data_IF_763979090314
#
_entry.id   IF_763979090314
#
_cell.length_a   1.000
_cell.length_b   1.000
_cell.length_c   1.000
_cell.angle_alpha   90.00
_cell.angle_beta   90.00
_cell.angle_gamma   90.00
#
_symmetry.space_group_name_H-M   'P 1'
#
loop_
_entity.id
_entity.type
_entity.pdbx_description
1 polymer ?
#
# COMPACT_ATOMS: atom_id res chain seq x y z
N UNK A 1 -22.31 -47.99 13.48
CA UNK A 1 -21.55 -45.95 12.99
C UNK A 1 -22.57 -45.86 12.54
N UNK A 2 -22.98 -44.78 12.98
CA UNK A 2 -24.46 -43.45 12.71
C UNK A 2 -23.42 -42.18 12.64
N UNK A 3 -23.02 -42.37 11.12
CA UNK A 3 -22.27 -40.68 11.11
C UNK A 3 -23.36 -39.86 11.28
N UNK A 4 -22.74 -39.02 12.43
CA UNK A 4 -23.37 -37.34 12.62
C UNK A 4 -23.19 -36.56 11.36
N UNK A 5 -23.46 -36.47 11.01
CA UNK A 5 -23.19 -34.24 10.49
C UNK A 5 -22.78 -33.69 11.03
N UNK A 6 -21.69 -33.11 11.03
CA UNK A 6 -21.65 -31.81 11.72
C UNK A 6 -22.11 -30.78 10.89
N UNK A 7 -22.91 -30.59 11.46
CA UNK A 7 -24.00 -29.16 11.24
C UNK A 7 -23.17 -27.84 11.93
N UNK A 8 -22.43 -27.66 10.52
CA UNK A 8 -21.82 -26.12 10.94
C UNK A 8 -22.16 -25.17 11.65
N UNK A 9 -22.82 -24.65 12.38
CA UNK A 9 -23.43 -23.34 12.64
C UNK A 9 -22.92 -22.21 12.13
N UNK A 10 -23.24 -22.23 10.64
CA UNK A 10 -22.68 -20.59 10.64
C UNK A 10 -23.28 -20.01 11.05
N UNK A 11 -22.91 -18.78 12.19
CA UNK A 11 -23.41 -18.14 13.03
C UNK A 11 -23.73 -16.30 11.57
N UNK A 12 -24.67 -16.28 11.61
CA UNK A 12 -25.09 -15.67 10.75
C UNK A 12 -24.14 -14.38 11.04
N UNK A 13 -23.48 -13.96 10.15
CA UNK A 13 -22.35 -12.55 9.92
C UNK A 13 -23.32 -11.40 9.76
N UNK A 14 -23.30 -10.68 11.03
CA UNK A 14 -24.35 -9.46 10.76
C UNK A 14 -23.27 -8.18 10.62
N UNK A 15 -23.42 -8.27 9.06
CA UNK A 15 -22.19 -6.85 8.76
C UNK A 15 -21.17 -6.26 8.42
N UNK A 16 -20.47 -7.25 8.12
CA UNK A 16 -19.03 -7.01 7.50
C UNK A 16 -18.97 -7.48 6.12
N UNK A 17 -18.34 -6.84 5.57
CA UNK A 17 -17.91 -7.40 3.91
C UNK A 17 -16.20 -8.59 3.90
N UNK A 18 -15.82 -9.09 4.65
CA UNK A 18 -14.73 -9.99 4.30
C UNK A 18 -14.66 -10.64 3.08
N UNK A 19 -13.31 -10.04 2.15
CA UNK A 19 -12.99 -11.13 1.16
C UNK A 19 -11.79 -11.32 0.52
N UNK A 20 -11.17 -11.97 -0.57
CA UNK A 20 -9.94 -12.10 -0.64
C UNK A 20 -9.71 -11.18 -2.25
N UNK A 21 -8.68 -10.53 -2.40
CA UNK A 21 -8.32 -10.09 -3.94
C UNK A 21 -6.81 -10.52 -3.85
N UNK A 22 -6.50 -11.49 -5.26
CA UNK A 22 -5.22 -11.23 -5.53
C UNK A 22 -4.23 -10.56 -6.00
N UNK A 23 -2.67 -10.94 -6.11
CA UNK A 23 -1.83 -9.66 -6.19
C UNK A 23 -2.35 -9.07 -8.14
N UNK A 24 -2.57 -8.11 -8.01
CA UNK A 24 -2.10 -7.09 -9.10
C UNK A 24 -1.06 -6.95 -10.12
N UNK A 25 -0.28 -6.23 -8.82
CA UNK A 25 0.88 -5.88 -9.08
C UNK A 25 2.09 -5.93 -8.12
N UNK A 26 3.06 -5.86 -8.39
CA UNK A 26 4.22 -5.67 -7.31
C UNK A 26 5.21 -4.98 -8.04
N UNK A 27 5.49 -3.73 -7.66
CA UNK A 27 6.23 -2.06 -8.25
C UNK A 27 6.36 -1.08 -7.81
N UNK A 28 6.95 -0.10 -7.77
CA UNK A 28 7.31 0.96 -7.54
C UNK A 28 6.56 2.16 -8.23
N UNK A 29 4.98 1.81 -7.38
CA UNK A 29 3.81 3.09 -7.71
C UNK A 29 3.05 3.27 -6.69
N UNK A 30 3.19 4.57 -6.43
CA UNK A 30 2.31 5.11 -5.41
C UNK A 30 1.35 6.35 -6.20
N UNK A 31 0.43 6.28 -6.83
CA UNK A 31 0.09 7.28 -7.36
C UNK A 31 -0.53 8.60 -6.61
N UNK A 32 -1.15 7.94 -4.77
CA UNK A 32 -1.65 8.84 -4.41
C UNK A 32 -0.79 9.87 -4.07
N UNK A 33 0.02 9.73 -3.28
CA UNK A 33 1.39 10.33 -2.11
C UNK A 33 2.28 10.76 -4.07
N UNK A 34 2.87 9.84 -4.43
CA UNK A 34 3.70 10.41 -5.65
C UNK A 34 3.23 10.35 -7.18
N UNK A 35 2.00 10.87 -7.36
CA UNK A 35 1.09 10.40 -8.87
C UNK A 35 2.33 11.24 -9.72
N UNK A 36 2.04 10.33 -10.61
CA UNK A 36 3.19 10.31 -11.61
C UNK A 36 4.56 9.73 -11.81
N UNK A 37 5.00 9.67 -10.46
CA UNK A 37 6.23 9.35 -10.16
C UNK A 37 6.71 7.97 -10.74
N UNK A 38 7.74 7.91 -11.31
CA UNK A 38 7.98 6.53 -11.88
C UNK A 38 9.77 6.67 -11.91
N UNK A 39 10.10 5.69 -10.92
CA UNK A 39 9.52 4.94 -9.90
C UNK A 39 9.30 5.84 -8.40
N UNK A 40 8.22 5.27 -7.73
CA UNK A 40 7.79 5.83 -6.79
C UNK A 40 9.27 5.66 -6.03
N UNK A 41 8.93 6.35 -4.61
CA UNK A 41 9.77 5.61 -3.43
C UNK A 41 10.30 4.90 -2.72
N UNK A 42 9.64 3.56 -2.78
CA UNK A 42 9.59 2.47 -2.36
C UNK A 42 8.97 1.35 -3.35
N UNK A 43 8.82 0.16 -2.95
CA UNK A 43 7.97 -1.48 -3.34
C UNK A 43 6.67 -1.28 -3.06
N UNK A 44 5.68 -1.62 -4.05
CA UNK A 44 4.09 -1.61 -3.17
C UNK A 44 3.97 -2.59 -3.79
N UNK A 45 3.00 -3.49 -2.92
CA UNK A 45 1.77 -4.74 -3.62
C UNK A 45 0.41 -4.15 -3.88
N UNK A 46 -0.18 -3.89 -4.83
CA UNK A 46 -1.06 -3.83 -5.37
C UNK A 46 -2.45 -4.70 -5.54
N UNK A 47 -3.48 -4.73 -5.20
CA UNK A 47 -4.68 -5.54 -5.62
C UNK A 47 -5.81 -4.40 -5.95
N UNK A 48 -6.65 -5.03 -7.00
CA UNK A 48 -8.19 -4.79 -7.25
C UNK A 48 -8.05 -4.71 -8.80
N UNK A 49 -8.93 -3.11 -8.86
CA UNK A 49 -9.08 -3.18 -10.49
C UNK A 49 -8.08 -3.12 -11.40
N UNK A 50 -7.92 -2.98 -12.47
CA UNK A 50 -7.50 -3.18 -13.59
C UNK A 50 -7.26 -1.95 -14.28
N UNK A 51 -7.22 -0.58 -13.77
CA UNK A 51 -7.27 0.54 -14.22
C UNK A 51 -6.40 0.85 -13.79
N UNK A 52 -5.54 0.49 -12.50
CA UNK A 52 -4.30 0.92 -11.81
C UNK A 52 -3.18 1.90 -12.97
N UNK A 53 -2.44 3.08 -12.79
CA UNK A 53 -1.91 3.69 -13.37
C UNK A 53 -0.93 4.44 -12.35
N UNK A 54 0.41 4.92 -13.06
CA UNK A 54 1.14 5.64 -12.20
C UNK A 54 0.69 7.49 -11.80
N UNK A 55 -0.65 7.49 -12.52
CA UNK A 55 -1.63 8.79 -11.92
C UNK A 55 -2.77 8.87 -11.30
N UNK A 56 -3.08 7.64 -11.03
CA UNK A 56 -4.51 7.85 -10.85
C UNK A 56 -5.58 9.06 -10.92
N UNK A 57 -5.66 10.24 -12.09
CA UNK A 57 -6.09 11.22 -11.90
C UNK A 57 -7.77 11.23 -11.51
N UNK A 58 -8.17 11.92 -10.49
CA UNK A 58 -8.81 12.18 -9.19
C UNK A 58 -10.40 12.65 -10.27
N UNK A 59 -10.22 12.79 -11.36
CA UNK A 59 -11.31 13.41 -12.40
C UNK A 59 -12.13 11.59 -12.84
N UNK A 60 -10.95 10.68 -13.02
CA UNK A 60 -11.21 9.35 -13.50
C UNK A 60 -12.33 8.55 -13.04
N UNK A 61 -13.37 8.09 -13.05
CA UNK A 61 -14.07 7.34 -12.11
C UNK A 61 -13.18 5.68 -12.38
N UNK A 62 -12.49 4.87 -12.07
CA UNK A 62 -11.70 4.32 -11.69
C UNK A 62 -12.69 2.69 -11.86
N UNK A 63 -13.87 2.75 -11.64
CA UNK A 63 -14.90 1.76 -11.77
C UNK A 63 -15.49 1.39 -12.98
N UNK A 64 -15.59 2.70 -13.94
CA UNK A 64 -16.07 2.64 -15.24
C UNK A 64 -15.06 2.84 -16.28
N UNK A 65 -13.31 2.64 -15.48
CA UNK A 65 -12.57 2.21 -16.46
C UNK A 65 -11.58 0.75 -16.83
N UNK A 66 -11.85 -0.05 -15.53
CA UNK A 66 -11.59 -1.35 -15.22
C UNK A 66 -12.07 -2.48 -15.71
N UNK A 67 -11.76 -3.24 -16.92
CA UNK A 67 -12.24 -4.31 -16.93
C UNK A 67 -12.18 -5.73 -16.72
N UNK A 68 -10.93 -5.71 -15.32
CA UNK A 68 -10.98 -6.85 -14.48
C UNK A 68 -11.15 -6.33 -12.74
N UNK A 69 -10.47 -7.26 -12.08
CA UNK A 69 -10.79 -6.78 -10.36
C UNK A 69 -9.74 -8.28 -10.06
N UNK A 70 -8.91 -8.02 -9.12
CA UNK A 70 -8.29 -8.77 -9.01
C UNK A 70 -9.27 -10.16 -7.01
N UNK A 71 -10.39 -8.66 -7.12
CA UNK A 71 -11.39 -9.52 -5.63
C UNK A 71 -12.55 -10.30 -6.06
N UNK A 72 -13.06 -10.46 -5.05
CA UNK A 72 -13.82 -11.83 -4.83
C UNK A 72 -15.37 -11.29 -5.46
N UNK A 73 -15.23 -9.89 -5.06
CA UNK A 73 -16.86 -9.30 -5.50
C UNK A 73 -16.21 -8.40 -6.78
N UNK A 74 -16.97 -9.21 -7.94
CA UNK A 74 -16.62 -8.62 -9.51
C UNK A 74 -17.22 -7.09 -9.52
N UNK A 75 -18.10 -6.54 -8.78
CA UNK A 75 -18.18 -5.12 -8.51
C UNK A 75 -17.48 -4.29 -7.94
N UNK A 76 -16.32 -4.60 -7.25
CA UNK A 76 -15.66 -3.50 -6.74
C UNK A 76 -14.29 -3.55 -7.37
N UNK A 77 -14.01 -2.60 -8.09
CA UNK A 77 -12.49 -1.93 -8.85
C UNK A 77 -11.69 -0.96 -8.14
N UNK A 78 -12.12 -0.78 -6.86
CA UNK A 78 -11.26 -0.45 -6.23
C UNK A 78 -9.83 -0.97 -5.81
N UNK A 79 -9.23 0.19 -5.54
CA UNK A 79 -7.55 -0.09 -5.89
C UNK A 79 -7.05 0.33 -4.37
N UNK A 80 -6.14 -1.09 -3.88
CA UNK A 80 -5.70 -1.25 -2.44
C UNK A 80 -4.14 -1.48 -2.27
N UNK A 81 -3.10 -0.90 -1.43
CA UNK A 81 -1.65 -0.77 -1.94
C UNK A 81 -1.15 -1.19 -0.61
N UNK A 82 0.40 -1.36 0.23
CA UNK A 82 0.84 -1.13 1.10
C UNK A 82 2.08 -1.68 0.50
N UNK A 83 3.20 -1.35 1.31
CA UNK A 83 4.81 -1.28 1.10
C UNK A 83 4.40 -3.40 1.01
N UNK A 84 5.97 -3.21 0.63
CA UNK A 84 6.53 -4.25 0.54
C UNK A 84 7.74 -4.84 1.29
N UNK A 85 7.28 -5.99 2.04
CA UNK A 85 7.95 -6.82 2.72
C UNK A 85 9.33 -7.34 2.28
N UNK A 86 10.55 -7.32 3.34
CA UNK A 86 11.82 -7.98 2.47
C UNK A 86 12.58 -8.62 3.84
N UNK A 87 13.10 -9.95 3.13
CA UNK A 87 13.96 -10.07 4.57
C UNK A 87 15.13 -9.90 4.54
N UNK A 88 16.22 -9.33 5.23
CA UNK A 88 17.24 -8.57 5.04
C UNK A 88 18.59 -9.97 6.05
N UNK A 89 19.14 -10.48 5.06
CA UNK A 89 20.05 -12.03 5.43
C UNK A 89 21.29 -11.12 6.22
N UNK A 90 21.82 -12.32 6.55
CA UNK A 90 22.80 -11.88 7.39
C UNK A 90 24.20 -11.25 6.85
N UNK A 91 24.34 -11.73 5.31
CA UNK A 91 25.47 -11.59 4.18
C UNK A 91 24.36 -9.50 3.72
N UNK A 92 23.79 -8.99 4.00
CA UNK A 92 23.13 -8.07 3.54
C UNK A 92 22.38 -8.08 2.27
N UNK A 93 22.12 -9.04 1.95
CA UNK A 93 21.19 -9.22 0.76
C UNK A 93 20.11 -9.20 0.84
N UNK A 94 19.01 -8.78 0.22
CA UNK A 94 17.78 -8.89 0.48
C UNK A 94 16.65 -9.98 -0.58
N UNK A 95 15.47 -10.09 0.36
CA UNK A 95 14.75 -11.32 -0.77
C UNK A 95 13.25 -10.78 -0.07
N UNK A 96 12.71 -10.54 -1.24
CA UNK A 96 11.11 -10.11 -1.01
C UNK A 96 10.32 -11.28 -0.08
N UNK A 97 9.43 -10.86 0.63
CA UNK A 97 8.92 -12.24 0.76
C UNK A 97 7.47 -12.15 0.14
N UNK A 98 7.13 -13.53 0.26
CA UNK A 98 5.79 -14.13 -0.95
C UNK A 98 4.59 -13.88 0.23
N UNK A 99 3.70 -13.50 -0.41
CA UNK A 99 1.81 -13.49 0.13
C UNK A 99 1.83 -14.44 -0.05
N UNK A 100 0.84 -15.04 0.85
CA UNK A 100 -0.11 -16.00 1.16
C UNK A 100 -1.81 -15.89 1.48
N UNK A 101 -2.88 -16.38 0.84
CA UNK A 101 -4.00 -15.90 1.33
C UNK A 101 -4.16 -16.23 2.35
N UNK A 102 -5.16 -15.80 3.20
CA UNK A 102 -5.83 -16.27 4.12
C UNK A 102 -6.26 -16.80 4.51
N UNK A 103 -7.02 -17.37 5.41
CA UNK A 103 -8.02 -18.49 5.73
C UNK A 103 -9.31 -18.15 5.07
N UNK A 104 -10.06 -19.15 4.70
CA UNK A 104 -10.92 -19.71 3.31
C UNK A 104 -11.27 -18.48 2.60
N UNK A 105 -10.26 -18.06 1.98
CA UNK A 105 -10.07 -17.21 0.59
C UNK A 105 -9.92 -18.34 -0.63
N UNK A 106 -9.55 -19.58 -0.88
CA UNK A 106 -9.30 -20.75 -1.88
C UNK A 106 -7.80 -20.02 -2.87
N UNK A 107 -7.30 -20.65 -2.87
CA UNK A 107 -6.14 -20.60 -3.99
C UNK A 107 -5.68 -18.91 -4.16
N UNK A 108 -6.18 -18.37 -3.70
CA UNK A 108 -5.74 -16.32 -4.63
C UNK A 108 -3.89 -16.69 -4.89
N UNK A 109 -3.22 -15.42 -6.03
CA UNK A 109 -2.14 -16.20 -6.23
C UNK A 109 -1.41 -14.77 -5.31
N UNK A 110 -1.10 -14.65 -3.96
CA UNK A 110 -0.57 -13.60 -3.32
C UNK A 110 -1.87 -12.70 -2.83
N UNK A 111 -1.66 -11.60 -2.79
CA UNK A 111 -2.77 -10.52 -2.13
C UNK A 111 -3.02 -10.17 -1.12
N UNK A 112 -4.39 -9.77 -0.76
CA UNK A 112 -4.41 -8.83 0.80
C UNK A 112 -6.05 -9.82 1.16
N UNK A 113 -6.97 -9.68 2.15
CA UNK A 113 -7.82 -10.17 2.63
C UNK A 113 -8.33 -8.20 2.86
N UNK A 114 -9.57 -7.90 2.11
CA UNK A 114 -10.43 -6.79 2.16
C UNK A 114 -11.57 -6.77 3.12
N UNK A 115 -11.53 -5.65 4.32
CA UNK A 115 -12.96 -5.44 5.20
C UNK A 115 -13.40 -4.40 4.58
N UNK A 116 -14.68 -4.70 4.76
CA UNK A 116 -15.56 -3.11 5.16
C UNK A 116 -16.65 -3.51 6.12
N UNK A 117 -16.43 -3.26 7.12
CA UNK A 117 -17.08 -2.87 8.19
C UNK A 117 -17.63 -1.80 8.74
N UNK A 118 -19.58 -2.37 9.28
CA UNK A 118 -20.59 -1.44 9.37
C UNK A 118 -19.95 -1.08 11.01
N UNK A 119 -19.92 -1.88 12.04
CA UNK A 119 -19.34 -1.65 13.15
C UNK A 119 -18.61 -2.73 13.74
N UNK A 120 -18.73 -4.14 13.61
CA UNK A 120 -17.67 -5.43 14.02
C UNK A 120 -18.47 -6.59 13.51
N UNK A 121 -17.82 -7.66 13.74
CA UNK A 121 -17.89 -9.11 13.38
C UNK A 121 -19.21 -9.61 13.55
N UNK A 122 -20.07 -9.04 14.76
CA UNK A 122 -21.42 -9.33 15.61
C UNK A 122 -22.65 -8.63 15.30
N UNK A 123 -22.52 -7.08 14.98
CA UNK A 123 -23.93 -6.42 14.45
C UNK A 123 -23.02 -5.37 13.52
N UNK A 124 -24.34 -5.21 12.70
CA UNK A 124 -23.87 -3.43 12.18
C UNK A 124 -24.22 -2.28 13.19
N UNK A 125 -24.44 -2.51 14.23
CA UNK A 125 -24.50 -1.29 15.27
C UNK A 125 -25.35 -0.69 14.80
N UNK A 126 -26.77 -0.58 13.71
CA UNK A 126 -27.68 -0.04 13.63
C UNK A 126 -27.56 1.43 13.08
N UNK A 127 -25.84 1.83 12.93
CA UNK A 127 -25.93 3.39 12.95
C UNK A 127 -25.94 3.48 10.92
N UNK A 128 -26.33 4.50 10.49
CA UNK A 128 -26.42 4.64 9.27
C UNK A 128 -24.92 4.75 8.50
N UNK A 129 -24.55 3.61 7.76
CA UNK A 129 -23.46 3.91 6.92
C UNK A 129 -23.04 4.28 5.65
N UNK A 130 -22.79 5.59 5.23
CA UNK A 130 -22.59 5.92 3.86
C UNK A 130 -21.23 5.36 3.13
N UNK A 131 -21.57 5.11 2.05
CA UNK A 131 -20.62 4.22 1.37
C UNK A 131 -19.21 5.57 0.56
N UNK A 132 -18.50 5.06 0.55
CA UNK A 132 -17.67 6.07 -0.77
C UNK A 132 -18.37 6.31 -1.40
N UNK A 133 -17.30 7.42 -2.42
CA UNK A 133 -17.63 8.20 -3.66
C UNK A 133 -17.01 8.19 -4.67
N UNK A 134 -17.23 8.08 -6.14
CA UNK A 134 -16.48 8.27 -6.96
C UNK A 134 -15.02 9.18 -7.06
N UNK A 135 -13.54 8.96 -6.82
CA UNK A 135 -12.63 10.31 -6.79
C UNK A 135 -12.02 9.63 -5.31
N UNK A 136 -12.77 9.62 -4.12
CA UNK A 136 -12.36 9.39 -3.09
C UNK A 136 -10.99 8.26 -2.49
N UNK A 137 -10.37 8.92 -1.92
CA UNK A 137 -9.12 8.52 -1.54
C UNK A 137 -8.58 8.44 -0.14
N UNK A 138 -7.79 7.92 0.31
CA UNK A 138 -7.06 8.18 1.61
C UNK A 138 -5.69 7.41 2.02
N UNK A 139 -5.24 7.66 2.78
CA UNK A 139 -4.20 6.79 3.26
C UNK A 139 -4.04 6.85 4.79
N UNK A 140 -3.18 5.50 5.29
CA UNK A 140 -3.38 5.47 6.63
C UNK A 140 -1.81 5.14 7.09
N UNK A 141 -1.25 5.94 8.42
CA UNK A 141 0.27 5.42 8.77
C UNK A 141 1.07 6.68 7.87
N UNK A 142 2.42 6.11 8.07
CA UNK A 142 3.34 7.03 7.09
C UNK A 142 4.91 6.70 7.47
N UNK A 143 5.96 6.10 6.30
CA UNK A 143 6.87 5.73 6.66
C UNK A 143 7.71 6.36 7.30
N UNK A 144 7.90 8.06 7.38
CA UNK A 144 8.17 8.31 8.68
C UNK A 144 8.20 8.07 9.86
N UNK A 145 7.29 7.06 10.17
CA UNK A 145 6.37 7.18 11.98
C UNK A 145 7.73 6.31 12.27
N UNK A 146 8.12 6.67 13.92
CA UNK A 146 9.01 6.15 14.82
C UNK A 146 8.37 5.60 16.11
N UNK A 147 7.14 5.76 15.79
CA UNK A 147 6.38 5.81 17.43
C UNK A 147 5.48 4.62 17.81
N UNK A 148 4.93 3.95 16.35
CA UNK A 148 3.70 3.21 16.93
C UNK A 148 2.51 3.19 17.13
N UNK A 149 2.06 4.65 17.35
CA UNK A 149 1.21 4.85 18.23
C UNK A 149 -0.46 4.96 17.20
N UNK A 150 -0.16 4.43 15.91
CA UNK A 150 -1.41 3.91 15.62
C UNK A 150 -1.94 2.99 15.79
N UNK A 151 -3.41 2.74 16.70
CA UNK A 151 -3.82 1.56 17.21
C UNK A 151 -4.11 0.47 16.32
N UNK A 152 -4.53 0.78 14.72
CA UNK A 152 -5.13 0.21 14.17
C UNK A 152 -3.78 -0.61 12.87
N UNK A 153 -2.33 -0.43 13.22
CA UNK A 153 -0.98 -0.66 12.56
C UNK A 153 -0.26 -1.56 13.33
N UNK A 154 -0.58 -3.05 12.80
CA UNK A 154 -0.40 -3.84 13.80
C UNK A 154 0.50 -5.25 13.23
N UNK A 155 1.10 -6.40 13.58
CA UNK A 155 1.45 -7.66 13.48
C UNK A 155 0.95 -8.60 13.77
N UNK A 156 0.78 -9.64 14.05
CA UNK A 156 0.97 -10.58 14.74
C UNK A 156 1.41 -11.75 13.92
N UNK A 157 2.63 -12.59 15.18
CA UNK A 157 3.31 -13.50 15.02
C UNK A 157 2.18 -15.11 14.64
N UNK A 158 2.31 -15.62 13.35
CA UNK A 158 1.40 -16.63 13.60
C UNK A 158 1.61 -18.00 13.63
N UNK A 159 1.01 -18.34 14.24
CA UNK A 159 1.49 -19.77 15.31
C UNK A 159 0.57 -20.76 13.90
N UNK A 160 -0.57 -20.49 13.53
CA UNK A 160 -1.23 -20.92 12.35
C UNK A 160 -2.01 -19.67 11.15
N UNK A 161 -3.06 -20.08 10.26
CA UNK A 161 -3.51 -19.30 9.86
C UNK A 161 -4.90 -18.38 10.62
N UNK A 162 -5.41 -18.78 11.36
CA UNK A 162 -6.06 -18.69 12.17
C UNK A 162 -5.54 -17.48 13.65
N UNK A 163 -4.48 -17.31 13.43
CA UNK A 163 -3.93 -17.09 15.24
C UNK A 163 -4.10 -15.25 14.56
N UNK A 164 -4.89 -14.45 15.71
CA UNK A 164 -5.01 -13.32 15.94
C UNK A 164 -4.39 -12.26 16.65
N UNK A 165 -3.88 -12.71 17.74
CA UNK A 165 -3.43 -12.30 18.94
C UNK A 165 -2.14 -12.94 19.42
N UNK A 166 -1.41 -12.48 19.96
CA UNK A 166 -1.47 -10.90 20.53
C UNK A 166 -0.59 -10.02 19.32
N UNK A 167 -1.30 -9.27 19.43
CA UNK A 167 -1.14 -7.92 17.92
C UNK A 167 0.18 -7.09 18.75
N UNK A 168 1.45 -6.69 17.82
CA UNK A 168 2.30 -6.08 18.11
C UNK A 168 2.40 -4.77 17.02
N UNK A 169 2.89 -3.73 17.53
CA UNK A 169 3.64 -2.02 16.62
C UNK A 169 4.55 -2.65 16.09
N UNK A 170 5.37 -3.22 16.05
CA UNK A 170 6.49 -3.73 15.74
C UNK A 170 6.74 -4.94 15.11
N UNK A 171 7.51 -5.42 14.42
CA UNK A 171 7.81 -6.90 13.51
C UNK A 171 8.08 -7.75 14.65
N UNK A 172 7.64 -8.90 14.68
CA UNK A 172 7.77 -10.04 15.70
C UNK A 172 9.41 -10.30 15.72
N UNK A 173 9.72 -10.22 16.94
CA UNK A 173 10.84 -10.67 17.26
C UNK A 173 11.60 -11.99 17.15
N UNK A 174 10.59 -13.13 16.76
CA UNK A 174 10.96 -14.24 16.68
C UNK A 174 10.31 -14.64 15.92
N UNK A 175 11.05 -16.49 14.45
CA UNK A 175 10.27 -16.84 13.71
C UNK A 175 8.73 -17.12 14.03
N UNK A 176 8.10 -17.23 13.16
CA UNK A 176 6.45 -16.95 13.24
C UNK A 176 6.26 -18.44 12.21
N UNK A 177 5.53 -19.58 12.99
CA UNK A 177 5.43 -20.63 12.38
C UNK A 177 4.73 -20.74 11.23
N UNK A 178 3.73 -19.78 10.54
CA UNK A 178 2.91 -19.28 9.64
C UNK A 178 2.89 -18.02 8.75
N UNK A 179 4.28 -17.77 9.38
CA UNK A 179 4.11 -16.14 8.94
C UNK A 179 3.98 -15.31 9.70
N UNK A 180 3.99 -13.95 8.98
CA UNK A 180 3.47 -12.69 9.61
C UNK A 180 2.67 -12.12 9.21
N UNK A 181 1.19 -11.59 9.74
CA UNK A 181 0.38 -10.88 9.21
C UNK A 181 0.39 -9.21 9.69
N UNK A 182 0.41 -8.65 8.84
CA UNK A 182 0.59 -6.90 9.16
C UNK A 182 -1.43 -6.60 8.79
N UNK A 183 -1.82 -5.80 9.57
CA UNK A 183 -3.02 -5.07 9.31
C UNK A 183 -2.86 -4.22 9.58
N UNK A 184 -3.76 -3.00 8.71
CA UNK A 184 -4.11 -1.63 8.50
C UNK A 184 -5.36 -1.54 8.87
N UNK A 185 -6.00 -0.72 9.57
CA UNK A 185 -6.93 -0.17 9.96
C UNK A 185 -7.49 1.33 9.33
N UNK A 186 -8.39 1.59 8.27
CA UNK A 186 -8.30 3.15 8.01
C UNK A 186 -9.38 3.30 9.12
N UNK A 187 -9.11 5.01 9.36
CA UNK A 187 -10.70 5.51 9.82
C UNK A 187 -11.75 5.40 9.01
N UNK A 188 -13.03 5.85 10.27
CA UNK A 188 -14.42 5.54 9.62
C UNK A 188 -15.04 6.54 9.46
N UNK A 189 -14.64 7.84 10.02
CA UNK A 189 -15.58 9.00 10.01
C UNK A 189 -15.04 10.22 8.88
N UNK A 190 -15.83 10.69 8.28
CA UNK A 190 -15.19 11.31 7.00
C UNK A 190 -16.16 12.91 7.32
N UNK A 191 -15.73 13.90 6.82
CA UNK A 191 -16.19 15.21 7.05
C UNK A 191 -17.34 15.91 6.08
N UNK A 192 -17.87 14.86 5.90
CA UNK A 192 -18.94 14.99 4.42
C UNK A 192 -18.59 15.94 3.57
N UNK A 193 -17.66 16.64 3.49
CA UNK A 193 -17.21 17.03 2.24
C UNK A 193 -16.33 16.78 1.16
N UNK A 194 -15.17 16.19 1.67
CA UNK A 194 -14.23 16.40 0.51
C UNK A 194 -13.57 14.74 0.19
N UNK A 195 -13.97 14.50 -0.90
CA UNK A 195 -12.79 13.01 -1.05
C UNK A 195 -11.66 12.99 -1.01
N UNK A 196 -10.65 14.00 -0.57
CA UNK A 196 -9.49 14.03 -0.18
C UNK A 196 -9.10 15.17 0.04
N UNK A 197 -7.97 15.04 1.50
CA UNK A 197 -7.05 16.30 1.20
C UNK A 197 -6.01 16.21 1.26
N UNK A 198 -5.16 17.22 1.10
CA UNK A 198 -3.62 17.46 1.04
C UNK A 198 -2.68 16.42 1.22
N UNK A 199 -3.03 15.84 2.63
CA UNK A 199 -2.03 14.73 3.19
C UNK A 199 -2.72 13.71 3.04
N UNK A 200 -3.94 13.33 2.21
CA UNK A 200 -5.17 12.24 2.09
C UNK A 200 -5.69 11.69 3.56
N UNK A 201 -5.29 12.20 4.24
CA UNK A 201 -5.97 11.26 5.78
C UNK A 201 -6.72 12.66 6.72
N UNK A 202 -6.77 14.26 6.63
CA UNK A 202 -7.19 15.01 7.61
C UNK A 202 -8.81 15.05 7.19
N UNK A 203 -9.21 14.52 6.03
CA UNK A 203 -10.55 14.55 5.63
C UNK A 203 -11.27 13.40 6.49
N UNK A 204 -11.01 12.65 7.34
CA UNK A 204 -11.07 11.40 7.60
C UNK A 204 -10.74 11.67 9.39
N UNK A 205 -11.50 10.88 10.30
CA UNK A 205 -11.42 10.95 12.08
C UNK A 205 -10.89 9.12 11.69
N UNK A 206 -10.58 9.25 13.21
CA UNK A 206 -9.80 7.72 13.78
C UNK A 206 -10.65 7.42 14.83
N UNK A 207 -11.68 6.92 15.09
CA UNK A 207 -12.17 6.76 16.47
C UNK A 207 -11.99 5.10 16.90
N UNK A 208 -11.32 4.50 15.91
CA UNK A 208 -10.92 3.07 16.36
C UNK A 208 -9.65 3.10 17.38
N UNK A 209 -10.00 1.80 17.87
CA UNK A 209 -8.91 1.18 19.20
C UNK A 209 -7.85 0.24 18.54
N UNK A 210 -7.85 -0.37 17.14
CA UNK A 210 -7.34 -0.97 16.87
C UNK A 210 -7.61 -2.33 16.86
N UNK A 211 -7.80 -3.70 16.34
CA UNK A 211 -8.19 -4.86 16.02
C UNK A 211 -9.72 -4.42 15.54
N UNK A 212 -10.66 -5.42 15.39
CA UNK A 212 -12.21 -5.22 15.21
C UNK A 212 -13.16 -5.47 16.19
N UNK A 213 -11.98 -4.22 16.73
CA UNK A 213 -13.29 -3.61 17.87
C UNK A 213 -14.10 -2.22 17.32
N UNK A 214 -15.52 -2.28 18.09
CA UNK A 214 -16.35 -0.82 17.75
C UNK A 214 -15.91 -0.01 17.78
N UNK A 215 -15.64 1.25 16.60
CA UNK A 215 -15.20 2.62 16.72
C UNK A 215 -16.18 3.41 17.79
N UNK A 216 -15.60 4.43 18.30
CA UNK A 216 -16.04 5.35 19.17
C UNK A 216 -17.28 5.81 17.59
N UNK A 217 -18.01 6.86 18.23
CA UNK A 217 -18.90 7.60 17.79
C UNK A 217 -18.02 8.64 17.00
N UNK A 218 -18.78 9.26 15.62
CA UNK A 218 -18.01 10.61 14.67
C UNK A 218 -17.97 11.60 15.43
N UNK A 219 -16.68 12.47 15.31
CA UNK A 219 -17.28 13.96 15.92
C UNK A 219 -17.81 14.39 14.97
N UNK A 220 -18.24 15.86 15.51
CA UNK A 220 -18.34 16.79 14.63
C UNK A 220 -17.80 17.52 13.55
N UNK A 221 -16.78 17.69 14.24
CA UNK A 221 -16.02 17.67 12.28
C UNK A 221 -16.01 16.85 11.81
N UNK A 222 -16.25 15.50 12.01
CA UNK A 222 -16.22 14.55 10.88
C UNK A 222 -17.74 13.79 10.97
N UNK A 223 -18.57 13.88 10.97
CA UNK A 223 -20.24 13.80 11.51
C UNK A 223 -20.30 12.69 10.20
N UNK A 224 -19.95 11.93 8.80
CA UNK A 224 -20.48 11.04 8.50
C UNK A 224 -19.57 9.92 8.43
N UNK A 225 -20.31 8.62 9.16
CA UNK A 225 -20.31 7.53 9.37
C UNK A 225 -19.61 6.91 8.07
N UNK A 226 -18.56 5.89 7.53
CA UNK A 226 -17.99 5.24 6.26
C UNK A 226 -18.25 3.89 6.80
N UNK A 227 -18.23 3.16 6.01
CA UNK A 227 -17.90 1.81 6.52
C UNK A 227 -16.26 1.62 6.84
N UNK A 228 -15.43 1.18 7.74
CA UNK A 228 -14.53 1.09 7.97
C UNK A 228 -13.54 -0.24 7.15
N UNK A 229 -13.30 0.37 5.97
CA UNK A 229 -11.70 -0.29 5.33
C UNK A 229 -10.76 -0.79 6.29
N UNK A 230 -10.30 -2.20 6.09
CA UNK A 230 -9.26 -2.50 6.82
C UNK A 230 -8.58 -3.76 5.39
N UNK A 231 -7.35 -3.68 5.67
CA UNK A 231 -6.58 -5.03 5.11
C UNK A 231 -5.63 -5.53 5.92
N UNK A 232 -5.90 -7.35 5.61
CA UNK A 232 -4.65 -8.16 6.39
C UNK A 232 -4.05 -8.73 4.93
N UNK A 233 -2.54 -8.44 5.36
CA UNK A 233 -2.25 -9.04 4.60
C UNK A 233 -1.04 -10.26 5.06
N UNK A 234 -1.17 -11.47 4.49
CA UNK A 234 -0.21 -12.60 4.90
C UNK A 234 1.13 -12.49 4.07
N UNK A 235 2.57 -12.60 5.02
CA UNK A 235 3.71 -12.27 4.49
C UNK A 235 4.16 -14.03 4.94
N UNK A 236 4.67 -14.95 4.14
CA UNK A 236 4.94 -16.25 4.21
C UNK A 236 6.56 -15.79 4.62
N UNK A 237 6.46 -16.14 5.89
CA UNK A 237 7.91 -15.60 6.35
C UNK A 237 8.60 -16.99 6.53
N UNK A 238 8.17 -18.39 6.48
CA UNK A 238 8.70 -19.45 6.95
C UNK A 238 9.43 -20.03 6.58
N UNK A 239 10.26 -19.80 4.95
CA UNK A 239 10.97 -19.90 4.64
C UNK A 239 12.81 -19.04 5.02
N UNK A 240 12.04 -18.25 6.05
CA UNK A 240 13.53 -17.05 7.09
C UNK A 240 13.57 -17.43 8.29
N UNK A 241 12.70 -18.75 8.80
CA UNK A 241 12.94 -18.92 10.37
C UNK A 241 14.17 -19.49 10.46
N UNK A 242 14.87 -20.16 10.23
CA UNK A 242 16.37 -20.45 10.01
C UNK A 242 16.97 -19.38 10.65
N UNK A 243 17.56 -18.87 12.22
CA UNK A 243 17.90 -17.93 13.05
C UNK A 243 19.82 -18.28 12.48
N UNK A 244 20.06 -19.13 12.10
CA UNK A 244 21.75 -19.11 11.15
C UNK A 244 21.80 -17.66 10.16
N UNK A 245 20.36 -17.39 9.42
CA UNK A 245 20.41 -16.32 8.60
C UNK A 245 19.95 -15.08 8.81
N UNK A 246 19.80 -14.36 10.19
CA UNK A 246 19.41 -13.35 10.62
C UNK A 246 20.64 -12.99 11.45
N UNK A 247 20.42 -11.52 11.68
CA UNK A 247 21.94 -10.30 12.30
C UNK A 247 22.10 -11.33 13.25
N UNK A 248 23.40 -11.04 13.48
CA UNK A 248 24.41 -11.05 14.35
C UNK A 248 23.98 -10.80 15.62
N UNK A 249 23.47 -9.51 15.70
CA UNK A 249 23.33 -8.91 16.85
C UNK A 249 21.77 -9.17 17.35
N UNK A 250 21.45 -10.34 16.69
CA UNK A 250 20.33 -11.25 17.18
C UNK A 250 18.68 -10.20 16.85
N UNK A 251 18.62 -9.47 16.42
CA UNK A 251 17.73 -8.50 15.79
C UNK A 251 16.93 -9.38 14.45
N UNK A 252 15.59 -8.79 14.60
CA UNK A 252 14.38 -9.55 13.43
C UNK A 252 14.90 -9.46 12.35
N UNK A 253 15.34 -9.75 10.72
CA UNK A 253 15.37 -9.68 10.05
C UNK A 253 14.97 -9.22 8.81
N UNK A 254 13.31 -8.62 9.08
CA UNK A 254 12.29 -8.24 8.18
C UNK A 254 12.38 -6.39 8.10
N UNK A 255 12.70 -6.37 6.93
CA UNK A 255 12.51 -4.35 6.64
C UNK A 255 10.98 -4.47 5.67
N UNK A 256 10.78 -2.79 5.77
CA UNK A 256 10.23 -2.84 4.61
C UNK A 256 10.65 -2.23 3.66
N UNK A 257 9.83 -2.26 2.55
CA UNK A 257 10.79 -1.73 0.99
C UNK A 257 11.26 -0.21 1.20
N UNK A 258 10.87 0.42 2.44
CA UNK A 258 11.94 2.03 2.32
C UNK A 258 13.02 1.61 3.19
N UNK A 259 13.00 0.51 4.12
CA UNK A 259 14.30 0.38 5.17
C UNK A 259 13.75 0.71 6.74
N UNK A 260 12.87 0.78 6.98
CA UNK A 260 12.11 0.56 8.53
C UNK A 260 11.98 -1.11 8.73
N UNK A 261 13.22 -1.39 9.37
CA UNK A 261 13.72 -2.59 10.06
C UNK A 261 13.06 -2.82 11.64
N UNK A 262 11.86 -1.42 11.96
CA UNK A 262 11.24 -2.10 13.32
C UNK A 262 9.54 -2.12 12.46
N UNK A 263 9.36 -1.38 11.46
CA UNK A 263 7.50 -1.75 11.13
C UNK A 263 7.18 -0.91 11.78
N UNK A 264 7.60 0.27 12.27
CA UNK A 264 6.95 1.08 12.57
C UNK A 264 6.02 2.37 11.58
N UNK A 265 6.72 2.28 10.79
CA UNK A 265 6.13 3.13 9.61
C UNK A 265 5.17 2.91 8.02
N UNK A 266 4.81 1.49 8.92
CA UNK A 266 3.75 1.21 8.10
C UNK A 266 2.76 1.85 7.71
N UNK A 267 1.99 1.63 6.28
CA UNK A 267 1.38 2.54 5.61
C UNK A 267 0.36 1.12 4.71
N UNK A 268 -1.00 2.31 4.18
CA UNK A 268 -1.86 1.54 3.20
C UNK A 268 -2.36 2.62 2.61
N UNK A 269 -3.05 2.09 1.58
CA UNK A 269 -3.40 3.17 0.40
C UNK A 269 -4.99 2.57 -0.16
N UNK A 270 -5.64 3.67 -0.43
CA UNK A 270 -7.24 3.26 -0.79
C UNK A 270 -7.14 4.24 -1.47
N UNK A 271 -7.88 3.50 -2.91
CA UNK A 271 -8.58 4.41 -3.63
C UNK A 271 -10.31 3.72 -4.09
N UNK A 272 -11.21 4.12 -3.89
CA UNK A 272 -12.51 3.93 -4.18
C UNK A 272 -12.57 3.03 -5.67
N UNK A 273 -13.08 2.40 -5.70
CA UNK A 273 -13.75 1.95 -7.28
C UNK A 273 -14.44 0.99 -7.31
N UNK A 274 -16.01 1.08 -6.43
CA UNK A 274 -16.90 0.07 -6.34
C UNK A 274 -18.15 0.73 -7.58
N UNK A 275 -18.57 0.17 -8.11
CA UNK A 275 -19.37 0.15 -9.67
C UNK A 275 -20.65 0.97 -9.04
N UNK A 276 -21.21 2.04 -9.30
CA UNK A 276 -22.64 2.09 -9.12
C UNK A 276 -22.62 2.35 -7.85
N UNK A 277 -23.79 2.09 -7.44
CA UNK A 277 -24.48 1.59 -6.07
C UNK A 277 -24.12 0.54 -4.89
N UNK A 278 -23.44 -0.60 -5.60
CA UNK A 278 -22.67 -1.82 -5.26
C UNK A 278 -22.63 -1.94 -3.73
N UNK A 279 -21.94 -1.02 -3.09
CA UNK A 279 -21.29 -0.58 -2.25
C UNK A 279 -22.37 -0.30 -1.29
N UNK A 280 -23.07 1.04 -1.55
CA UNK A 280 -24.46 1.32 -0.74
C UNK A 280 -25.00 0.01 -0.45
N UNK A 281 -25.63 -1.27 -1.25
CA UNK A 281 -26.20 -1.82 -1.33
C UNK A 281 -26.13 -3.13 0.07
N UNK A 282 -24.26 -3.10 -0.28
CA UNK A 282 -24.03 -3.64 0.73
C UNK A 282 -23.93 -3.47 1.76
N UNK A 283 -23.86 -1.63 1.94
CA UNK A 283 -23.83 -1.44 3.34
C UNK A 283 -25.33 -1.19 3.90
N UNK A 284 -26.81 -1.39 3.07
CA UNK A 284 -27.65 -1.14 3.67
C UNK A 284 -28.08 -2.70 3.59
N UNK A 285 -27.36 -3.59 3.52
CA UNK A 285 -27.88 -5.20 3.68
C UNK A 285 -28.05 -5.70 5.08
N UNK A 286 -28.94 -6.21 5.88
CA UNK A 286 -28.67 -6.91 7.35
C UNK A 286 -27.68 -7.94 7.47
N UNK A 287 -28.07 -9.07 6.68
CA UNK A 287 -27.24 -10.07 6.31
C UNK A 287 -26.03 -9.71 4.98
N UNK A 288 -24.95 -9.85 5.32
CA UNK A 288 -23.57 -9.17 4.89
C UNK A 288 -23.06 -10.33 3.66
N UNK A 289 -23.98 -11.63 3.78
CA UNK A 289 -23.65 -12.23 2.70
C UNK A 289 -24.22 -11.86 1.13
N UNK A 290 -23.14 -11.28 0.47
CA UNK A 290 -23.48 -11.12 -0.89
C UNK A 290 -24.83 -11.06 -1.58
N UNK A 291 -25.86 -10.93 -0.73
CA UNK A 291 -27.23 -10.49 -1.61
C UNK A 291 -27.40 -9.05 -2.07
N UNK A 292 -27.04 -9.36 -3.51
CA UNK A 292 -27.17 -8.34 -4.30
C UNK A 292 -26.13 -7.69 -4.88
N UNK A 293 -24.71 -8.34 -4.45
CA UNK A 293 -22.99 -8.01 -5.02
C UNK A 293 -22.87 -9.38 -5.89
N UNK A 294 -22.28 -8.94 -6.88
CA UNK A 294 -21.68 -10.20 -8.14
C UNK A 294 -20.56 -10.59 -7.52
N UNK A 295 -20.21 -11.98 -7.19
CA UNK A 295 -18.89 -12.40 -7.43
C UNK A 295 -18.13 -12.81 -8.58
N UNK A 296 -16.95 -13.18 -8.09
CA UNK A 296 -16.45 -14.37 -9.35
C UNK A 296 -15.12 -15.14 -9.01
N UNK A 297 -14.89 -16.24 -9.56
CA UNK A 297 -13.97 -17.16 -9.19
C UNK A 297 -12.59 -16.70 -8.60
N UNK A 298 -12.03 -18.04 -8.18
CA UNK A 298 -10.88 -17.50 -7.63
C UNK A 298 -9.95 -17.53 -9.15
N UNK A 299 -10.02 -18.43 -10.40
CA UNK A 299 -9.32 -18.35 -10.68
C UNK A 299 -9.36 -16.97 -11.93
N UNK A 300 -10.48 -16.28 -12.14
CA UNK A 300 -10.80 -15.27 -12.68
C UNK A 300 -10.62 -14.08 -11.79
N UNK A 301 -10.37 -13.93 -10.35
CA UNK A 301 -9.17 -12.81 -9.77
C UNK A 301 -7.83 -12.89 -10.30
N UNK A 302 -7.51 -13.90 -9.75
CA UNK A 302 -5.73 -14.71 -10.38
C UNK A 302 -5.78 -14.37 -11.78
N UNK A 303 -6.61 -14.26 -12.52
CA UNK A 303 -6.39 -13.58 -13.90
C UNK A 303 -6.13 -12.06 -14.19
N UNK A 304 -6.79 -11.48 -13.61
CA UNK A 304 -6.80 -10.19 -13.71
C UNK A 304 -5.16 -9.46 -13.51
N UNK A 305 -4.26 -8.45 -13.94
CA UNK A 305 -3.04 -7.67 -13.83
C UNK A 305 -3.07 -6.50 -14.74
N UNK A 306 -1.95 -5.89 -14.37
CA UNK A 306 -1.73 -5.08 -14.97
C UNK A 306 -0.15 -5.20 -15.22
N UNK A 307 -0.18 -5.00 -16.48
CA UNK A 307 1.60 -4.31 -16.75
C UNK A 307 2.32 -3.67 -16.20
N UNK A 308 3.35 -4.40 -15.35
CA UNK A 308 4.62 -3.73 -15.17
C UNK A 308 4.95 -2.62 -16.15
N UNK A 309 4.56 -1.02 -15.22
CA UNK A 309 5.37 0.08 -15.53
C UNK A 309 6.93 0.24 -15.57
N UNK A 310 7.44 -0.24 -14.23
CA UNK A 310 9.01 -0.23 -14.00
C UNK A 310 9.26 -1.90 -14.25
N UNK A 311 10.47 -1.89 -14.59
CA UNK A 311 11.00 -3.42 -14.95
C UNK A 311 12.60 -3.13 -14.06
N UNK A 312 12.40 -3.67 -12.76
CA UNK A 312 13.35 -3.89 -12.06
C UNK A 312 13.57 -5.31 -11.38
N UNK A 313 14.73 -5.57 -10.25
CA UNK A 313 15.01 -6.69 -9.68
C UNK A 313 14.13 -6.37 -8.69
N UNK A 314 12.72 -6.46 -8.51
CA UNK A 314 12.33 -6.48 -6.51
C UNK A 314 12.38 -7.92 -6.15
N UNK A 315 12.75 -9.13 -6.49
CA UNK A 315 13.13 -10.35 -6.49
C UNK A 315 14.47 -10.77 -6.26
N UNK A 316 14.72 -9.94 -4.88
CA UNK A 316 16.77 -10.38 -4.92
C UNK A 316 16.50 -11.80 -4.87
N UNK A 317 18.07 -12.15 -5.82
CA UNK A 317 18.75 -13.31 -5.66
C UNK A 317 19.87 -12.66 -4.38
N UNK A 318 20.62 -13.95 -3.95
CA UNK A 318 21.15 -13.92 -2.95
C UNK A 318 22.40 -13.47 -3.06
N UNK A 319 22.88 -13.13 -4.52
CA UNK A 319 23.80 -12.13 -4.89
C UNK A 319 23.91 -11.04 -6.02
N UNK A 320 22.70 -10.32 -6.21
CA UNK A 320 22.39 -9.32 -6.81
C UNK A 320 21.43 -8.72 -5.92
N UNK A 321 21.06 -8.42 -4.65
CA UNK A 321 20.52 -7.05 -4.06
C UNK A 321 22.23 -5.90 -4.11
N UNK A 322 22.04 -5.41 -4.93
CA UNK A 322 23.20 -4.22 -4.34
C UNK A 322 21.85 -3.37 -3.82
N UNK A 323 22.64 -2.29 -3.02
CA UNK A 323 21.66 -1.05 -2.87
C UNK A 323 20.98 -0.35 -3.43
N UNK A 324 19.77 -0.92 -3.90
CA UNK A 324 19.44 0.26 -4.40
C UNK A 324 18.88 1.28 -3.63
N UNK A 325 19.01 2.54 -3.07
CA UNK A 325 18.90 3.15 -2.46
C UNK A 325 17.53 3.32 -2.00
N UNK A 326 17.17 2.52 -1.10
CA UNK A 326 15.95 2.20 -0.26
C UNK A 326 15.10 3.45 -0.16
N UNK A 327 15.42 4.89 0.04
CA UNK A 327 15.47 6.36 -0.07
C UNK A 327 15.61 6.84 -1.64
N UNK A 328 14.62 6.49 -2.12
CA UNK A 328 14.56 7.21 -3.96
C UNK A 328 14.24 8.91 -3.43
N UNK A 329 15.54 9.50 -3.72
CA UNK A 329 15.88 11.16 -3.12
C UNK A 329 16.07 11.48 -2.52
N UNK A 330 17.46 11.36 -1.86
CA UNK A 330 18.14 12.21 -0.54
C UNK A 330 19.91 12.83 -1.49
N UNK A 331 20.32 11.57 -1.83
CA UNK A 331 21.59 11.57 -2.16
C UNK A 331 21.87 12.29 -3.40
N UNK A 332 21.11 12.86 -4.49
CA UNK A 332 21.66 13.64 -6.10
C UNK A 332 21.77 14.91 -5.58
N UNK A 333 21.14 15.60 -4.50
CA UNK A 333 20.58 16.91 -3.87
C UNK A 333 22.47 17.29 -3.08
N UNK A 334 22.86 16.19 -2.59
CA UNK A 334 24.20 16.29 -2.28
C UNK A 334 25.43 16.70 -2.58
N UNK A 335 25.33 15.48 -4.08
CA UNK A 335 26.54 15.79 -5.30
C UNK A 335 26.71 17.14 -5.64
N UNK A 336 25.79 17.60 -6.04
CA UNK A 336 25.64 19.09 -6.54
C UNK A 336 25.93 19.89 -5.84
N UNK A 337 26.04 20.03 -4.58
CA UNK A 337 26.40 21.19 -3.86
C UNK A 337 27.66 20.67 -3.49
N UNK A 338 28.15 19.45 -3.27
CA UNK A 338 30.20 19.50 -3.48
C UNK A 338 30.71 19.77 -4.59
N UNK A 339 29.91 19.73 -5.84
CA UNK A 339 30.58 20.08 -6.89
C UNK A 339 30.72 21.72 -7.54
N UNK A 340 29.90 22.12 -6.19
CA UNK A 340 30.46 23.72 -6.88
C UNK A 340 31.72 24.20 -5.87
N UNK A 341 31.93 23.66 -4.61
CA UNK A 341 32.79 23.97 -3.66
C UNK A 341 34.52 23.39 -4.31
N UNK A 342 34.70 22.57 -5.15
CA UNK A 342 35.94 22.03 -5.55
C UNK A 342 36.53 22.85 -6.84
N UNK A 343 35.87 24.04 -7.10
CA UNK A 343 36.00 24.92 -8.54
C UNK A 343 36.33 26.36 -8.09
N UNK A 344 37.02 26.46 -7.22
CA UNK A 344 37.15 28.24 -7.05
C UNK A 344 38.45 28.38 -5.89
N UNK A 345 39.77 27.96 -6.90
CA UNK A 345 40.92 28.30 -6.61
C UNK A 345 41.44 29.05 -8.09
N UNK A 346 41.24 30.45 -8.68
CA UNK A 346 41.48 30.80 -10.04
C UNK A 346 40.51 32.07 -9.12
N UNK A 347 41.21 33.21 -9.06
CA UNK A 347 40.64 34.73 -8.52
C UNK A 347 39.71 34.97 -9.76
N UNK A 348 38.66 35.79 -9.26
CA UNK A 348 37.71 36.36 -10.41
C UNK A 348 36.99 36.84 -9.04
N UNK A 349 36.94 38.29 -9.10
CA UNK A 349 35.80 39.59 -8.04
C UNK A 349 34.49 39.13 -8.05
N UNK A 350 33.57 38.91 -6.90
CA UNK A 350 32.38 38.65 -6.65
C UNK A 350 31.66 39.60 -7.33
N UNK A 351 30.27 39.63 -8.19
CA UNK A 351 29.21 40.19 -8.49
C UNK A 351 28.32 40.25 -7.70
N UNK A 352 27.59 40.93 -6.92
CA UNK A 352 26.56 41.15 -5.71
C UNK A 352 25.15 40.80 -6.84
N UNK A 353 24.49 40.38 -6.55
CA UNK A 353 23.13 40.43 -7.38
C UNK A 353 21.92 39.68 -5.92
N UNK A 354 21.04 40.86 -6.19
CA UNK A 354 20.00 40.58 -4.97
C UNK A 354 18.75 39.26 -4.98
N UNK A 355 18.10 38.70 -3.85
CA UNK A 355 17.08 38.48 -3.89
C UNK A 355 15.88 38.76 -4.81
N UNK A 356 15.45 37.86 -5.56
CA UNK A 356 14.14 37.79 -5.91
C UNK A 356 13.92 36.83 -7.21
N UNK A 357 13.51 35.62 -7.11
CA UNK A 357 12.85 34.88 -8.89
C UNK A 357 11.71 34.45 -8.43
N UNK A 358 10.65 35.16 -9.03
CA UNK A 358 9.01 34.58 -9.12
C UNK A 358 9.47 33.55 -10.20
N UNK A 359 8.38 32.44 -10.21
CA UNK A 359 8.40 31.58 -11.17
C UNK A 359 6.70 31.68 -12.08
N UNK A 360 7.02 32.86 -12.68
CA UNK A 360 6.06 32.76 -13.69
C UNK A 360 6.78 33.74 -14.96
N UNK A 361 6.64 32.98 -16.60
CA UNK A 361 7.16 33.35 -17.48
C UNK A 361 8.31 32.32 -17.89
N UNK A 362 8.34 31.13 -18.75
CA UNK A 362 8.86 30.88 -19.31
C UNK A 362 8.10 30.10 -20.37
N UNK A 363 7.02 29.61 -21.19
CA UNK A 363 6.34 29.28 -22.51
C UNK A 363 7.18 29.25 -23.80
N UNK A 364 6.62 28.07 -23.75
CA UNK A 364 6.90 27.45 -25.63
C UNK A 364 8.56 27.71 -26.23
N UNK A 365 9.40 26.77 -26.15
CA UNK A 365 10.12 25.65 -27.27
C UNK A 365 9.93 24.66 -27.59
N UNK A 366 9.59 24.01 -28.89
CA UNK A 366 9.66 22.88 -29.28
C UNK A 366 10.61 22.47 -29.99
N UNK A 367 11.09 20.73 -29.94
CA UNK A 367 12.07 20.07 -30.27
C UNK A 367 12.78 20.22 -31.62
N UNK A 368 13.95 20.80 -32.27
CA UNK A 368 14.12 20.29 -33.32
C UNK A 368 15.70 18.95 -33.43
N UNK A 369 15.36 18.03 -34.14
CA UNK A 369 16.11 17.21 -34.28
C UNK A 369 17.39 17.24 -35.01
N UNK A 370 18.91 16.78 -35.06
CA UNK A 370 19.44 16.46 -35.92
C UNK A 370 20.89 16.39 -34.83
N UNK A 371 21.25 14.66 -35.31
CA UNK A 371 22.27 14.08 -35.92
C UNK A 371 24.02 15.05 -35.86
N UNK A 372 24.82 13.63 -35.40
CA UNK A 372 26.41 13.47 -35.81
C UNK A 372 27.20 14.48 -36.21
N UNK A 373 28.23 14.72 -36.28
CA UNK A 373 29.66 14.31 -36.64
C UNK A 373 30.76 13.82 -35.17
N UNK A 374 31.49 12.84 -35.53
CA UNK A 374 32.33 12.76 -35.04
C UNK A 374 33.70 13.66 -35.47
N UNK A 375 34.75 13.82 -34.61
CA UNK A 375 36.38 13.60 -35.17
C UNK A 375 36.91 14.69 -36.17
N UNK A 376 37.87 15.66 -35.08
CA UNK A 376 39.34 15.41 -35.45
C UNK A 376 40.12 16.17 -34.51
N UNK A 377 41.00 15.90 -34.41
CA UNK A 377 42.42 16.64 -33.66
C UNK A 377 43.31 17.79 -34.78
N UNK A 378 43.62 18.70 -33.82
CA UNK A 378 44.90 18.83 -33.21
C UNK A 378 45.24 20.84 -33.83
N UNK A 379 45.65 20.83 -32.74
CA UNK A 379 46.93 21.84 -32.59
C UNK A 379 46.61 23.31 -32.97
N UNK A 380 47.57 24.54 -32.33
CA UNK A 380 47.85 25.95 -32.49
C UNK A 380 46.97 26.85 -32.52
N UNK A 381 47.11 27.69 -32.10
CA UNK A 381 48.17 28.85 -31.12
C UNK A 381 48.10 29.83 -30.73
N UNK A 382 48.48 30.72 -29.99
CA UNK A 382 48.26 31.91 -29.86
C UNK A 382 47.56 32.74 -28.88
#
# INVERSE_FOLDING_TARGET
>A
MKWLPLVALAAPSQAYLRFGCATLSVQRLDPIVEPGRLPSSHVHQIVGGNAFNATMDPKIDIAEKATCTTCSFSEDFSNYWTAVMYFKARNGSYKRVPQYPNALLGSLTGGMTVYYLQNDFSTNGKAKITAFKPGFRMTVGSPTNTKGNNPGLRYTCLQDVMTRAPETAEFPTKPCPAGVMAIHHFPACWDGKNLDSPNHQDHMYNTGKGGFVTAGACPSSHPVRMPQVAFETMWNTTGFNDKSLWPADGSQPFVWSYDDSKGLGTHADYLFGWKGDALQRAMDSTPLLSNGIKTQSVDQANKCSVKSTIVEPIDGSPDQVQQYELQGVLREVALVVELVWIGVHAGVKPIVVPRECNLAELGNVQPVAGREWLGRHAQTGY
#
